data_IF_479801221954
#
_entry.id   IF_479801221954
#
_cell.length_a   1.000
_cell.length_b   1.000
_cell.length_c   1.000
_cell.angle_alpha   90.00
_cell.angle_beta   90.00
_cell.angle_gamma   90.00
#
_symmetry.space_group_name_H-M   'P 1'
#
loop_
_entity.id
_entity.type
_entity.pdbx_description
1 polymer ?
#
# COMPACT_ATOMS: atom_id res chain seq x y z
N UNK A 1 -59.37 -9.73 8.47
CA UNK A 1 -58.12 -9.49 8.90
C UNK A 1 -57.57 -10.06 9.36
N UNK A 2 -57.13 -11.92 9.19
CA UNK A 2 -56.07 -12.53 9.32
C UNK A 2 -54.75 -11.87 7.87
N UNK A 3 -55.45 -12.07 6.74
CA UNK A 3 -54.74 -11.71 5.81
C UNK A 3 -53.73 -10.11 5.51
N UNK A 4 -54.08 -9.32 6.48
CA UNK A 4 -53.41 -7.82 6.36
C UNK A 4 -52.39 -7.94 7.19
N UNK A 5 -52.13 -9.26 8.89
CA UNK A 5 -51.27 -8.92 9.16
C UNK A 5 -50.01 -9.45 8.39
N UNK A 6 -50.30 -10.33 7.28
CA UNK A 6 -49.23 -10.99 7.05
C UNK A 6 -48.52 -10.40 5.89
N UNK A 7 -49.13 -9.19 5.84
CA UNK A 7 -48.28 -8.23 4.75
C UNK A 7 -47.82 -7.29 5.02
N UNK A 8 -47.89 -6.71 6.29
CA UNK A 8 -47.32 -5.82 7.31
C UNK A 8 -45.59 -6.68 7.53
N UNK A 9 -45.93 -7.85 7.92
CA UNK A 9 -44.67 -8.48 7.97
C UNK A 9 -43.86 -8.37 6.63
N UNK A 10 -43.93 -8.51 5.75
CA UNK A 10 -43.22 -8.55 4.77
C UNK A 10 -42.23 -7.38 4.41
N UNK A 11 -42.85 -6.17 4.66
CA UNK A 11 -42.53 -4.69 4.19
C UNK A 11 -41.15 -4.70 5.51
N UNK A 12 -41.44 -5.25 6.58
CA UNK A 12 -40.66 -5.20 7.19
C UNK A 12 -38.72 -5.53 7.17
N UNK A 13 -39.13 -6.68 6.20
CA UNK A 13 -37.54 -7.22 5.91
C UNK A 13 -36.46 -6.46 4.69
N UNK A 14 -37.43 -5.03 4.05
CA UNK A 14 -36.74 -4.59 2.77
C UNK A 14 -35.92 -3.37 3.53
N UNK A 15 -35.56 -2.87 4.72
CA UNK A 15 -34.89 -1.74 4.93
C UNK A 15 -32.87 -1.95 6.17
N UNK A 16 -32.79 -3.24 5.62
CA UNK A 16 -31.47 -3.28 6.51
C UNK A 16 -30.36 -3.99 4.57
N UNK A 17 -30.15 -2.91 3.69
CA UNK A 17 -29.42 -3.27 2.86
C UNK A 17 -28.63 -1.68 3.17
N UNK A 18 -28.47 -1.59 4.44
CA UNK A 18 -26.96 -0.52 4.54
C UNK A 18 -26.05 -0.80 2.95
N UNK A 19 -26.34 -0.04 2.17
CA UNK A 19 -25.24 0.12 1.31
C UNK A 19 -23.59 -0.28 1.55
N UNK A 20 -23.29 -1.33 0.80
CA UNK A 20 -21.85 -1.87 1.15
C UNK A 20 -21.39 -0.62 0.47
N UNK A 21 -20.26 0.11 2.01
CA UNK A 21 -19.64 1.19 1.15
C UNK A 21 -19.18 1.20 0.36
N UNK A 22 -19.32 1.81 -1.20
CA UNK A 22 -18.46 1.87 -1.92
C UNK A 22 -17.62 2.55 -2.12
N UNK A 23 -16.62 2.14 -2.66
CA UNK A 23 -15.47 3.25 -2.58
C UNK A 23 -14.82 3.83 -3.88
N UNK A 24 -16.34 3.26 -4.57
CA UNK A 24 -16.04 4.05 -6.12
C UNK A 24 -14.81 3.15 -6.96
N UNK A 25 -14.03 4.26 -7.51
CA UNK A 25 -12.91 3.81 -8.77
C UNK A 25 -11.80 4.23 -7.66
N UNK A 26 -11.33 4.70 -6.65
CA UNK A 26 -10.42 4.63 -5.45
C UNK A 26 -9.68 3.92 -5.04
N UNK A 27 -9.37 2.55 -5.43
CA UNK A 27 -8.68 1.37 -4.97
C UNK A 27 -7.37 1.93 -5.24
N UNK A 28 -6.19 2.03 -4.23
CA UNK A 28 -5.12 2.30 -4.06
C UNK A 28 -4.58 0.91 -3.55
N UNK A 29 -3.53 1.05 -4.08
CA UNK A 29 -2.55 -0.45 -3.73
C UNK A 29 -1.73 0.17 -2.87
N UNK A 30 -1.06 -0.29 -1.40
CA UNK A 30 0.18 0.24 -1.18
C UNK A 30 0.75 -0.74 -0.55
N UNK A 31 1.93 -0.89 -0.81
CA UNK A 31 3.40 -1.72 0.07
C UNK A 31 3.81 -0.57 0.92
N UNK A 32 3.99 -1.30 1.71
CA UNK A 32 4.57 -0.98 3.40
C UNK A 32 6.07 -1.78 3.50
N UNK A 33 7.42 -0.97 3.44
CA UNK A 33 9.12 -1.70 3.84
C UNK A 33 9.02 -1.18 4.89
N UNK A 34 9.78 -2.05 6.07
CA UNK A 34 9.91 -1.60 7.42
C UNK A 34 11.43 -2.01 7.95
N UNK A 35 12.17 -1.48 7.31
CA UNK A 35 13.57 -1.74 7.72
C UNK A 35 14.41 -1.78 8.96
N UNK A 36 14.15 -2.43 9.79
CA UNK A 36 14.71 -2.13 10.93
C UNK A 36 16.49 -2.77 11.21
N UNK A 37 17.03 -1.91 12.21
CA UNK A 37 18.34 -1.97 12.66
C UNK A 37 18.43 -3.74 13.30
N UNK A 38 19.15 -5.06 12.96
CA UNK A 38 18.39 -5.91 13.69
C UNK A 38 19.24 -6.03 15.23
N UNK A 39 19.87 -5.28 15.68
CA UNK A 39 20.31 -5.52 17.05
C UNK A 39 19.50 -4.05 17.54
N UNK A 40 19.51 -3.12 17.12
CA UNK A 40 18.17 -2.06 17.96
C UNK A 40 16.82 -2.06 17.86
N UNK A 41 16.62 -2.75 16.91
CA UNK A 41 15.05 -2.58 16.44
C UNK A 41 13.84 -1.27 15.96
N UNK A 42 15.08 -0.73 15.79
CA UNK A 42 14.71 0.97 15.32
C UNK A 42 14.49 0.86 13.58
N UNK A 43 13.59 2.09 13.01
CA UNK A 43 13.54 1.95 11.59
C UNK A 43 14.88 2.45 11.45
N UNK A 44 15.60 2.35 9.92
CA UNK A 44 16.12 2.61 9.61
C UNK A 44 16.28 3.86 8.71
N UNK A 45 16.75 5.32 8.57
CA UNK A 45 16.58 6.11 8.01
C UNK A 45 17.38 6.45 6.74
N UNK A 46 17.05 6.80 5.92
CA UNK A 46 17.82 7.63 4.70
C UNK A 46 18.40 6.34 4.03
N UNK A 47 17.54 5.28 3.91
CA UNK A 47 17.68 4.02 2.50
C UNK A 47 17.03 4.29 1.32
N UNK A 48 17.83 3.80 0.30
CA UNK A 48 17.06 3.63 -0.88
C UNK A 48 16.20 2.30 -1.10
N UNK A 49 15.14 2.53 -1.30
CA UNK A 49 14.08 1.33 -1.55
C UNK A 49 13.54 1.49 -2.87
N UNK A 50 13.73 0.25 -3.80
CA UNK A 50 13.17 0.29 -5.25
C UNK A 50 12.51 -1.06 -5.48
N UNK A 51 10.86 -1.25 -6.21
CA UNK A 51 10.71 -2.41 -6.61
C UNK A 51 11.66 -2.98 -7.58
N UNK A 52 11.99 -4.02 -7.69
CA UNK A 52 12.90 -4.83 -8.83
C UNK A 52 12.05 -6.37 -9.32
N UNK A 53 12.46 -6.52 -10.60
CA UNK A 53 12.15 -7.42 -10.91
C UNK A 53 12.92 -8.96 -10.54
N UNK A 54 12.69 -9.68 -11.09
CA UNK A 54 13.32 -11.48 -10.40
C UNK A 54 14.84 -11.57 -10.88
N UNK A 55 15.18 -10.25 -11.99
CA UNK A 55 16.93 -9.98 -12.36
C UNK A 55 17.40 -9.29 -10.61
N UNK A 56 16.45 -8.51 -10.39
CA UNK A 56 17.10 -8.02 -9.76
C UNK A 56 16.84 -6.25 -10.29
N UNK A 57 16.73 -6.01 -11.65
CA UNK A 57 16.50 -4.69 -12.17
C UNK A 57 15.16 -3.60 -11.34
N UNK A 58 15.67 -2.72 -11.65
CA UNK A 58 14.54 -1.31 -10.89
C UNK A 58 13.57 -1.54 -11.56
N UNK A 59 12.15 -1.61 -11.47
CA UNK A 59 10.83 -1.81 -12.20
C UNK A 59 11.01 -0.27 -12.64
N UNK A 60 10.40 0.23 -13.92
CA UNK A 60 10.37 1.61 -14.32
C UNK A 60 8.55 1.14 -14.65
N UNK A 61 7.94 2.74 -14.13
CA UNK A 61 6.61 2.51 -14.13
C UNK A 61 6.10 3.11 -15.75
N UNK A 62 6.22 2.55 -16.39
CA UNK A 62 6.26 2.94 -18.16
C UNK A 62 4.46 3.31 -18.43
N UNK A 63 4.15 4.35 -18.82
CA UNK A 63 2.85 4.67 -19.05
C UNK A 63 2.08 4.31 -17.82
N UNK A 64 2.54 4.94 -16.84
CA UNK A 64 1.49 4.75 -15.45
C UNK A 64 1.21 3.09 -15.28
N UNK A 65 1.53 2.39 -15.52
CA UNK A 65 1.30 1.02 -16.00
C UNK A 65 1.01 0.96 -14.49
N UNK A 66 1.27 0.58 -12.91
CA UNK A 66 1.99 0.05 -11.87
C UNK A 66 0.86 1.70 -11.03
N UNK A 67 1.45 2.74 -11.29
CA UNK A 67 1.66 3.53 -10.50
C UNK A 67 0.92 5.40 -10.84
N UNK A 68 -0.38 5.69 -10.48
CA UNK A 68 -0.79 7.28 -11.12
C UNK A 68 0.43 8.30 -10.58
N UNK A 69 1.75 7.77 -10.00
CA UNK A 69 2.18 8.88 -8.97
C UNK A 69 3.49 8.76 -9.55
N UNK A 70 4.18 7.93 -9.97
CA UNK A 70 5.54 8.14 -10.61
C UNK A 70 5.77 7.71 -12.19
N UNK A 71 4.76 8.51 -12.92
CA UNK A 71 5.02 8.43 -14.18
C UNK A 71 6.44 8.47 -15.05
N UNK A 72 6.52 7.64 -15.37
CA UNK A 72 8.03 7.07 -16.48
C UNK A 72 9.21 7.22 -15.49
N UNK A 73 9.06 6.71 -14.19
CA UNK A 73 9.77 6.93 -13.01
C UNK A 73 10.24 5.66 -12.34
N UNK A 74 11.34 5.31 -12.18
CA UNK A 74 11.66 4.30 -10.97
C UNK A 74 10.40 3.94 -10.07
N UNK A 75 10.45 2.84 -9.72
CA UNK A 75 9.38 2.40 -8.88
C UNK A 75 9.94 2.89 -6.99
N UNK A 76 9.66 3.88 -6.58
CA UNK A 76 10.83 3.85 -5.11
C UNK A 76 9.91 4.37 -3.97
N UNK A 77 9.77 3.39 -3.27
CA UNK A 77 9.34 3.78 -1.74
C UNK A 77 9.99 4.92 -1.21
N UNK A 78 8.87 5.87 -0.58
CA UNK A 78 9.00 7.44 -0.04
C UNK A 78 8.28 7.15 1.11
N UNK A 79 9.10 7.78 2.29
CA UNK A 79 8.25 8.18 3.82
C UNK A 79 7.10 9.49 3.39
N UNK A 80 6.88 9.71 4.42
CA UNK A 80 5.69 11.31 4.31
C UNK A 80 4.96 11.59 2.79
N UNK A 81 4.50 11.12 1.90
CA UNK A 81 4.00 10.43 0.60
C UNK A 81 3.40 12.35 0.42
N UNK A 82 3.80 13.02 0.03
CA UNK A 82 2.79 14.49 -0.71
C UNK A 82 2.49 13.50 -2.26
N UNK A 83 1.83 14.48 -2.64
CA UNK A 83 1.07 14.09 -4.13
C UNK A 83 0.62 15.89 -4.31
N UNK A 84 1.53 16.63 -5.57
CA UNK A 84 1.09 18.06 -6.24
C UNK A 84 0.13 17.86 -7.08
N UNK A 85 -1.38 17.79 -6.91
CA UNK A 85 -2.35 17.78 -8.20
C UNK A 85 -2.27 19.25 -8.93
N UNK A 86 -2.66 18.53 -10.45
CA UNK A 86 -2.61 19.55 -11.23
C UNK A 86 -2.86 21.02 -10.94
N UNK A 87 -4.01 21.07 -9.83
CA UNK A 87 -4.63 22.62 -9.66
C UNK A 87 -3.97 22.98 -8.78
N UNK A 88 -2.54 22.50 -8.20
CA UNK A 88 -1.35 22.68 -6.99
C UNK A 88 -1.98 22.39 -5.79
N UNK A 89 -3.32 21.37 -5.90
CA UNK A 89 -3.54 21.33 -4.35
C UNK A 89 -2.47 20.26 -3.95
N UNK A 90 -2.11 20.31 -2.66
CA UNK A 90 -1.01 19.15 -2.03
C UNK A 90 -2.55 18.37 -1.63
N UNK A 91 -2.23 16.98 -2.05
CA UNK A 91 -3.22 16.30 -1.27
C UNK A 91 -1.52 15.56 -0.52
N UNK A 92 -2.05 14.98 0.99
CA UNK A 92 -1.34 14.33 1.55
C UNK A 92 -1.68 12.79 1.67
N UNK A 93 -1.22 12.15 0.91
CA UNK A 93 -1.37 10.60 1.26
C UNK A 93 -1.39 10.08 2.83
N UNK A 94 -2.22 9.53 3.52
CA UNK A 94 -2.26 9.54 4.87
C UNK A 94 -1.18 8.55 4.98
N UNK A 95 -0.08 8.84 5.85
CA UNK A 95 0.65 7.87 6.21
C UNK A 95 -0.03 6.90 6.74
N UNK A 96 0.01 5.82 6.45
CA UNK A 96 -0.72 4.60 7.34
C UNK A 96 0.03 4.03 8.20
N UNK A 97 1.41 4.32 8.21
CA UNK A 97 2.33 3.82 8.95
C UNK A 97 3.36 4.94 8.94
N UNK A 98 3.56 4.88 10.23
CA UNK A 98 4.39 6.82 10.35
C UNK A 98 5.56 5.95 10.43
N UNK A 99 6.66 6.88 9.81
CA UNK A 99 8.01 6.49 9.54
C UNK A 99 8.48 5.41 8.54
N UNK A 100 7.68 4.35 8.83
CA UNK A 100 8.13 3.47 7.48
C UNK A 100 8.03 3.86 5.90
N UNK A 101 8.91 3.19 4.68
CA UNK A 101 8.69 3.45 3.50
C UNK A 101 7.63 2.80 2.83
N UNK A 102 6.77 3.52 1.91
CA UNK A 102 5.33 3.19 0.76
C UNK A 102 5.72 3.37 -0.17
N UNK A 103 5.37 2.59 -0.86
CA UNK A 103 5.08 2.34 -2.21
C UNK A 103 3.67 2.72 -2.59
N UNK A 104 3.13 3.43 -3.24
CA UNK A 104 2.03 3.54 -3.87
C UNK A 104 1.64 2.78 -5.32
N UNK A 105 0.50 2.02 -5.00
CA UNK A 105 0.03 1.18 -6.79
C UNK A 105 -0.89 1.22 -6.90
N UNK A 106 -1.43 1.08 -8.29
CA UNK A 106 -2.89 0.46 -8.95
C UNK A 106 -3.16 -0.68 -8.20
N UNK A 107 -4.64 -1.04 -7.96
CA UNK A 107 -5.16 -1.85 -7.75
C UNK A 107 -4.89 -3.25 -8.24
N UNK A 108 -4.75 -3.36 -9.58
CA UNK A 108 -4.44 -4.18 -10.38
C UNK A 108 -2.65 -4.70 -9.74
N UNK A 109 -2.28 -4.16 -8.98
CA UNK A 109 -0.74 -4.73 -8.93
C UNK A 109 -0.89 -6.20 -8.50
N UNK A 110 -0.15 -7.36 -8.91
CA UNK A 110 -0.31 -8.71 -8.45
C UNK A 110 1.44 -9.01 -8.64
N UNK A 111 2.19 -9.03 -7.23
CA UNK A 111 3.65 -8.98 -7.17
C UNK A 111 4.14 -10.55 -7.58
N UNK A 112 3.13 -11.57 -7.01
CA UNK A 112 3.54 -12.82 -7.27
C UNK A 112 3.49 -13.34 -8.73
N UNK A 113 2.82 -12.35 -9.81
CA UNK A 113 2.44 -13.67 -11.12
C UNK A 113 3.90 -12.93 -11.88
N UNK A 114 4.24 -12.01 -11.12
CA UNK A 114 5.68 -11.32 -12.15
C UNK A 114 6.66 -11.61 -11.36
N UNK A 115 6.79 -12.20 -9.74
CA UNK A 115 7.86 -12.32 -8.82
C UNK A 115 8.67 -10.94 -8.86
N UNK A 116 8.05 -9.63 -8.37
CA UNK A 116 8.67 -8.74 -7.62
C UNK A 116 9.44 -8.67 -6.49
N UNK A 117 9.99 -8.17 -6.25
CA UNK A 117 10.97 -7.97 -4.93
C UNK A 117 11.46 -6.34 -4.33
N UNK A 118 11.41 -6.21 -3.41
CA UNK A 118 11.90 -5.01 -2.52
C UNK A 118 13.65 -5.26 -2.52
N UNK A 119 14.01 -3.95 -3.34
CA UNK A 119 15.40 -4.13 -3.03
C UNK A 119 15.71 -2.84 -2.13
N UNK A 120 16.35 -3.10 -0.84
CA UNK A 120 16.91 -1.86 -0.05
C UNK A 120 18.40 -1.75 -0.17
N UNK A 121 18.93 -0.78 -0.35
CA UNK A 121 20.07 -0.35 -0.72
C UNK A 121 20.40 0.70 0.62
N UNK A 122 21.99 0.87 1.05
CA UNK A 122 22.15 1.94 1.70
C UNK A 122 22.97 2.82 1.34
N UNK A 123 23.07 4.19 1.08
CA UNK A 123 24.01 4.88 0.50
C UNK A 123 25.48 5.29 1.04
N UNK A 124 25.16 5.30 2.31
CA UNK A 124 26.27 5.38 3.49
C UNK A 124 26.64 3.64 3.94
N UNK A 125 27.10 3.10 3.14
CA UNK A 125 27.49 1.22 3.35
C UNK A 125 27.19 0.86 4.64
N UNK A 126 26.36 1.49 5.95
CA UNK A 126 25.98 0.93 7.04
C UNK A 126 25.36 -0.40 7.13
N UNK A 127 24.62 -0.63 6.00
CA UNK A 127 24.49 -2.15 5.95
C UNK A 127 24.24 -2.91 4.28
N UNK A 128 24.51 -4.21 4.25
CA UNK A 128 24.88 -4.58 2.82
C UNK A 128 23.61 -4.83 1.83
N UNK A 129 22.98 -4.41 0.88
CA UNK A 129 22.03 -4.29 -0.09
C UNK A 129 21.36 -5.92 0.28
N UNK A 130 19.97 -5.54 -0.04
CA UNK A 130 18.97 -6.77 0.69
C UNK A 130 17.75 -6.39 -0.11
N UNK A 131 17.45 -7.91 -1.14
CA UNK A 131 16.56 -8.26 -1.53
C UNK A 131 15.77 -9.05 -0.96
N UNK A 132 13.97 -8.93 -0.61
CA UNK A 132 13.50 -9.50 -0.38
C UNK A 132 12.18 -9.81 -1.51
N UNK A 133 11.43 -10.74 -1.58
CA UNK A 133 10.53 -11.40 -2.30
C UNK A 133 9.30 -10.23 -1.70
N UNK A 134 8.10 -10.13 -2.88
CA UNK A 134 6.96 -9.40 -2.38
C UNK A 134 5.57 -10.36 -2.43
N UNK A 135 4.59 -10.86 -1.68
CA UNK A 135 3.58 -11.82 -1.66
C UNK A 135 2.59 -11.02 -2.05
N UNK A 136 1.80 -11.42 -2.33
CA UNK A 136 0.01 -11.02 -2.23
C UNK A 136 -0.26 -10.33 -0.91
N UNK A 137 -0.14 -11.15 -0.34
CA UNK A 137 -0.42 -10.81 1.41
C UNK A 137 0.18 -9.72 1.93
N UNK A 138 0.92 -9.12 1.27
CA UNK A 138 2.16 -7.50 1.62
C UNK A 138 1.31 -6.72 0.90
N UNK A 139 0.23 -6.87 -0.05
CA UNK A 139 -0.98 -5.72 -0.69
C UNK A 139 -1.52 -5.08 0.85
N UNK A 140 -1.51 -3.59 0.93
CA UNK A 140 -2.83 -3.22 1.32
C UNK A 140 -3.88 -2.56 0.30
N UNK A 141 -5.09 -2.71 0.27
CA UNK A 141 -6.01 -2.36 -0.82
C UNK A 141 -6.73 -1.65 -0.14
N UNK A 142 -6.57 -0.51 -0.30
CA UNK A 142 -7.21 0.41 0.49
C UNK A 142 -8.10 1.73 -0.10
N UNK A 143 -9.68 1.65 0.30
CA UNK A 143 -10.22 2.67 0.00
C UNK A 143 -10.24 4.07 0.18
N UNK A 144 -9.87 5.30 -0.48
CA UNK A 144 -9.26 6.14 -0.45
C UNK A 144 -10.27 6.89 0.85
N UNK A 145 -11.08 6.54 0.47
CA UNK A 145 -12.00 7.54 1.59
C UNK A 145 -11.94 7.11 3.41
N UNK A 146 -11.74 5.53 3.27
CA UNK A 146 -11.80 4.87 4.42
C UNK A 146 -10.57 4.94 5.22
N UNK A 147 -8.87 5.09 4.42
CA UNK A 147 -7.96 5.09 4.74
C UNK A 147 -6.84 5.04 6.53
N UNK A 148 -8.38 6.28 6.97
CA UNK A 148 -7.86 6.73 8.49
C UNK A 148 -8.44 5.57 9.44
N UNK A 149 -9.28 4.88 9.31
CA UNK A 149 -9.79 3.70 10.11
C UNK A 149 -8.90 2.67 9.50
N UNK A 150 -7.83 2.85 9.24
CA UNK A 150 -7.46 1.19 9.04
C UNK A 150 -5.89 0.90 9.29
N UNK A 151 -5.31 2.23 9.82
CA UNK A 151 -4.01 2.19 9.73
C UNK A 151 -3.49 1.60 11.17
N UNK A 152 -3.95 1.21 12.24
CA UNK A 152 -3.25 0.58 13.27
C UNK A 152 -3.60 -1.25 13.04
N UNK A 153 -4.47 -1.39 12.55
CA UNK A 153 -4.89 -2.78 12.14
C UNK A 153 -4.08 -3.41 11.16
N UNK A 154 -3.31 -2.90 10.44
CA UNK A 154 -2.79 -2.90 9.33
C UNK A 154 -1.20 -3.42 9.04
N UNK A 155 -0.75 -3.20 10.49
CA UNK A 155 1.06 -3.86 10.78
C UNK A 155 1.43 -4.87 10.25
N UNK A 156 0.33 -6.41 10.06
CA UNK A 156 0.62 -7.70 9.69
C UNK A 156 1.49 -7.96 8.31
N UNK A 157 1.24 -6.80 7.54
CA UNK A 157 1.48 -7.45 6.07
C UNK A 157 2.53 -6.07 5.90
N UNK A 158 3.16 -5.99 6.40
CA UNK A 158 4.65 -5.11 6.01
C UNK A 158 5.02 -5.64 5.54
N UNK A 159 6.36 -5.61 5.19
CA UNK A 159 7.69 -6.09 4.38
C UNK A 159 8.65 -5.72 5.70
N UNK A 160 8.95 -6.39 6.53
CA UNK A 160 9.69 -6.57 7.81
C UNK A 160 11.31 -6.87 7.27
N UNK A 161 11.99 -6.11 7.47
CA UNK A 161 13.46 -6.74 7.12
C UNK A 161 14.38 -6.37 8.55
N UNK A 162 14.87 -7.42 9.07
CA UNK A 162 15.79 -7.64 9.99
C UNK A 162 17.18 -7.44 9.27
N UNK A 163 17.85 -5.42 8.93
CA UNK A 163 19.69 -5.25 8.54
C UNK A 163 20.29 -5.39 9.44
N UNK A 164 21.41 -6.08 9.04
CA UNK A 164 22.65 -6.75 10.11
C UNK A 164 23.68 -5.77 9.41
N UNK A 165 24.85 -5.39 10.08
CA UNK A 165 25.51 -4.02 9.98
C UNK A 165 27.07 -5.02 9.64
#
# INVERSE_FOLDING_TARGET
MKKLILFILFTTFSFSQEGLPHCGYDFTTYLVANPIDAATKKIIDGLQITLVDTEGNEVMNINNEYSFIHKDKVLVFAKNYQVTLANSEVRWFYNICEDQYLLQLKANFIPEEKGYAVKITDSLNRYPTTIVPIFNNNLYVLCTTKVKSFGPKMTNNMITVEMIK
#
